data_IF_865092923227
#
_entry.id   IF_865092923227
#
_cell.length_a   1.000
_cell.length_b   1.000
_cell.length_c   1.000
_cell.angle_alpha   90.00
_cell.angle_beta   90.00
_cell.angle_gamma   90.00
#
_symmetry.space_group_name_H-M   'P 1'
#
loop_
_entity.id
_entity.type
_entity.pdbx_description
1 polymer ?
#
# COMPACT_ATOMS: atom_id res chain seq x y z
N UNK A 1 9.77 -14.57 -22.53
CA UNK A 1 9.06 -13.48 -21.83
C UNK A 1 8.44 -13.94 -20.34
N UNK A 2 9.24 -14.67 -19.30
CA UNK A 2 8.51 -15.10 -18.39
C UNK A 2 7.76 -13.95 -17.36
N UNK A 3 8.25 -13.01 -16.97
CA UNK A 3 7.51 -12.37 -16.27
C UNK A 3 5.85 -11.92 -16.30
N UNK A 4 6.41 -11.41 -17.93
CA UNK A 4 4.82 -11.17 -17.76
C UNK A 4 3.54 -12.42 -17.92
N UNK A 5 3.96 -13.70 -17.93
CA UNK A 5 3.03 -14.82 -17.73
C UNK A 5 3.28 -15.24 -16.10
N UNK A 6 3.81 -14.64 -15.74
CA UNK A 6 3.92 -14.82 -14.09
C UNK A 6 2.49 -13.91 -13.59
N UNK A 7 2.75 -12.92 -13.98
CA UNK A 7 1.63 -11.76 -13.75
C UNK A 7 0.20 -11.86 -13.96
N UNK A 8 0.44 -12.81 -15.45
CA UNK A 8 -0.92 -12.78 -15.88
C UNK A 8 -1.53 -14.12 -14.91
N UNK A 9 -0.77 -14.48 -14.26
CA UNK A 9 -1.18 -16.43 -13.43
C UNK A 9 -1.08 -15.84 -12.39
N UNK A 10 -1.12 -14.38 -11.65
CA UNK A 10 -1.89 -13.42 -10.41
C UNK A 10 -0.50 -13.35 -9.57
N UNK A 11 0.82 -13.99 -9.97
CA UNK A 11 1.86 -13.39 -8.98
C UNK A 11 2.25 -12.34 -9.36
N UNK A 12 2.26 -11.79 -7.72
CA UNK A 12 2.34 -10.32 -7.29
C UNK A 12 3.65 -10.68 -6.29
N UNK A 13 4.70 -9.89 -6.60
CA UNK A 13 5.93 -9.40 -5.84
C UNK A 13 5.41 -9.96 -3.98
N UNK A 14 6.18 -10.31 -3.37
CA UNK A 14 6.05 -10.70 -1.80
C UNK A 14 6.98 -8.97 -1.30
N UNK A 15 5.89 -8.98 -0.09
CA UNK A 15 6.33 -7.73 1.08
C UNK A 15 7.70 -7.41 1.22
N UNK A 16 8.18 -6.47 0.74
CA UNK A 16 9.96 -5.88 0.67
C UNK A 16 10.07 -6.02 2.33
N UNK A 17 11.48 -6.35 2.76
CA UNK A 17 11.86 -6.33 4.05
C UNK A 17 11.83 -5.10 4.78
N UNK A 18 10.62 -4.91 5.64
CA UNK A 18 10.99 -3.62 6.26
C UNK A 18 9.70 -3.00 5.94
N UNK A 19 8.65 -3.45 4.61
CA UNK A 19 7.22 -2.52 4.42
C UNK A 19 6.88 -2.87 5.03
N UNK A 20 5.74 -1.66 5.67
CA UNK A 20 4.60 -1.47 6.80
C UNK A 20 3.30 -2.64 5.96
N UNK A 21 2.74 -3.53 6.31
CA UNK A 21 1.67 -4.03 6.02
C UNK A 21 0.36 -2.93 5.24
N UNK A 22 0.04 -1.92 5.83
CA UNK A 22 -1.09 -0.57 5.03
C UNK A 22 -0.21 -0.56 4.26
N UNK A 23 1.13 0.07 3.88
CA UNK A 23 1.59 0.60 2.36
C UNK A 23 1.52 -0.26 1.13
N UNK A 24 2.01 -1.98 1.81
CA UNK A 24 1.91 -3.15 0.93
C UNK A 24 0.45 -3.42 0.26
N UNK A 25 -0.49 -3.10 1.16
CA UNK A 25 -1.84 -3.45 0.73
C UNK A 25 -2.38 -2.27 -0.45
N UNK A 26 -1.73 -1.29 -0.15
CA UNK A 26 -1.92 0.03 -1.25
C UNK A 26 -1.47 -0.42 -2.48
N UNK A 27 -0.15 -1.12 -2.36
CA UNK A 27 0.58 -1.23 -3.62
C UNK A 27 -0.23 -3.05 -4.57
N UNK A 28 -0.94 -3.51 -3.54
CA UNK A 28 -1.19 -4.60 -4.13
C UNK A 28 -3.14 -4.02 -4.78
N UNK A 29 -3.45 -3.20 -4.39
CA UNK A 29 -4.76 -2.19 -4.98
C UNK A 29 -4.49 -1.79 -6.39
N UNK A 30 -2.99 -1.32 -6.60
CA UNK A 30 -2.29 -0.57 -7.47
C UNK A 30 -2.27 -1.98 -8.57
N UNK A 31 -1.64 -3.04 -8.32
CA UNK A 31 -1.50 -3.94 -9.31
C UNK A 31 -2.77 -5.01 -8.92
N UNK A 32 -4.01 -4.50 -8.60
CA UNK A 32 -5.20 -5.12 -9.39
C UNK A 32 -5.16 -5.54 -10.94
N UNK A 33 -5.71 -6.75 -10.89
CA UNK A 33 -6.17 -7.93 -12.26
C UNK A 33 -6.88 -6.79 -13.00
N UNK A 34 -7.84 -6.48 -12.84
CA UNK A 34 -8.77 -5.51 -13.86
C UNK A 34 -8.50 -4.13 -13.59
N UNK A 35 -8.07 -3.62 -14.18
CA UNK A 35 -8.03 -2.43 -14.55
C UNK A 35 -8.76 -1.37 -13.74
N UNK A 36 -10.23 -1.29 -14.06
CA UNK A 36 -10.81 -0.56 -13.35
C UNK A 36 -11.23 -0.57 -11.61
N UNK A 37 -10.48 -1.79 -11.15
CA UNK A 37 -10.34 -1.57 -9.92
C UNK A 37 -9.17 -0.85 -9.19
N UNK A 38 -8.16 -0.85 -9.81
CA UNK A 38 -6.98 0.24 -9.48
C UNK A 38 -7.39 1.12 -8.87
N UNK A 39 -6.61 1.89 -7.74
CA UNK A 39 -7.05 3.27 -7.33
C UNK A 39 -6.52 4.39 -8.72
N UNK A 40 -7.82 5.30 -8.52
CA UNK A 40 -6.79 6.85 -9.23
C UNK A 40 -6.11 7.46 -8.53
N UNK A 41 -4.76 8.05 -9.25
CA UNK A 41 -4.13 8.91 -8.67
C UNK A 41 -4.56 9.60 -7.40
N UNK A 42 -5.91 10.17 -7.80
CA UNK A 42 -6.20 10.97 -6.40
C UNK A 42 -6.64 10.32 -5.32
N UNK A 43 -7.10 9.08 -5.61
CA UNK A 43 -7.24 7.54 -4.17
C UNK A 43 -6.24 7.66 -3.90
N UNK A 44 -5.32 7.08 -4.87
CA UNK A 44 -3.83 7.14 -4.03
C UNK A 44 -3.10 7.97 -3.04
N UNK A 45 -3.12 8.97 -3.95
CA UNK A 45 -2.87 10.52 -2.94
C UNK A 45 -3.22 10.61 -1.68
N UNK A 46 -4.44 10.67 -1.92
CA UNK A 46 -5.27 10.00 -0.45
C UNK A 46 -5.03 9.28 0.76
N UNK A 47 -5.49 8.16 -0.07
CA UNK A 47 -4.73 6.73 0.50
C UNK A 47 -2.87 7.07 1.95
N UNK A 48 -1.88 7.66 0.79
CA UNK A 48 -0.77 7.97 1.76
C UNK A 48 -0.19 9.40 2.13
N UNK A 49 -1.39 10.10 1.94
CA UNK A 49 -1.35 11.04 2.76
C UNK A 49 -2.30 10.59 4.43
N UNK A 50 -2.93 10.03 4.72
CA UNK A 50 -4.10 9.15 5.46
C UNK A 50 -2.51 8.37 6.29
N UNK A 51 -1.82 7.33 5.75
CA UNK A 51 -1.05 6.79 5.80
C UNK A 51 -0.19 7.29 6.41
N UNK A 52 0.60 8.23 6.03
CA UNK A 52 1.97 8.95 6.88
C UNK A 52 1.25 10.06 8.24
N UNK A 53 -0.24 10.44 8.22
CA UNK A 53 -0.35 11.35 8.83
C UNK A 53 -0.92 10.41 9.85
N UNK A 54 -1.44 9.29 9.98
CA UNK A 54 -1.79 8.19 10.99
C UNK A 54 -0.56 7.61 11.61
N UNK A 55 0.83 7.72 10.90
CA UNK A 55 2.17 7.34 11.58
C UNK A 55 2.90 8.67 12.35
N UNK A 56 2.22 10.01 11.70
CA UNK A 56 2.71 10.97 12.88
C UNK A 56 1.62 11.33 13.80
N UNK A 57 0.87 10.40 14.16
CA UNK A 57 -0.38 11.03 15.48
C UNK A 57 -0.02 9.94 16.16
N UNK A 58 1.54 9.80 16.60
CA UNK A 58 1.90 9.27 18.23
C UNK A 58 1.65 10.39 18.60
N UNK A 59 0.14 10.95 19.18
CA UNK A 59 -0.10 12.12 20.72
C UNK A 59 0.49 10.85 22.20
N UNK A 60 1.77 11.51 22.15
CA UNK A 60 2.02 10.17 23.62
C UNK A 60 1.47 11.53 24.27
N UNK A 61 -0.07 10.82 24.75
CA UNK A 61 -0.37 11.41 25.90
C UNK A 61 0.62 11.77 26.97
N UNK A 62 0.76 12.94 27.83
CA UNK A 62 2.12 12.65 28.95
C UNK A 62 1.22 12.33 29.49
N UNK A 63 0.93 11.24 29.90
CA UNK A 63 0.77 10.22 31.09
C UNK A 63 1.99 9.94 31.55
N UNK A 64 2.72 10.73 32.01
CA UNK A 64 3.66 10.74 33.43
C UNK A 64 4.64 11.31 33.91
N UNK A 65 4.64 11.64 35.10
CA UNK A 65 5.53 12.99 35.63
C UNK A 65 5.18 14.39 35.65
#
# INVERSE_FOLDING_TARGET
>A
AEVLQQVEHGYRMPTPPGCPTALYEIMLECWHKDPMKRPTFETLQWKLEDFFTLEGSDYKEASSY
#
